data_IF_467392858557
#
_entry.id   IF_467392858557
#
_cell.length_a   1.000
_cell.length_b   1.000
_cell.length_c   1.000
_cell.angle_alpha   90.00
_cell.angle_beta   90.00
_cell.angle_gamma   90.00
#
_symmetry.space_group_name_H-M   'P 1'
#
loop_
_entity.id
_entity.type
_entity.pdbx_description
1 polymer ?
#
# COMPACT_ATOMS: atom_id res chain seq x y z
N UNK A 1 -30.61 14.72 -45.31
CA UNK A 1 -29.24 13.81 -44.57
C UNK A 1 -28.70 14.31 -43.54
N UNK A 2 -29.39 14.85 -42.19
CA UNK A 2 -28.89 15.65 -41.08
C UNK A 2 -29.51 15.28 -39.61
N UNK A 3 -30.61 14.46 -39.68
CA UNK A 3 -31.66 14.68 -38.49
C UNK A 3 -30.50 13.08 -37.77
N UNK A 4 -30.02 11.80 -38.22
CA UNK A 4 -29.54 10.85 -37.48
C UNK A 4 -28.23 10.31 -36.89
N UNK A 5 -27.20 11.83 -37.39
CA UNK A 5 -26.24 11.31 -36.43
C UNK A 5 -26.05 11.96 -35.11
N UNK A 6 -26.85 13.03 -34.84
CA UNK A 6 -26.88 13.40 -33.45
C UNK A 6 -27.38 12.69 -32.88
N UNK A 7 -28.56 12.05 -32.77
CA UNK A 7 -29.31 11.38 -32.09
C UNK A 7 -28.44 9.75 -31.40
N UNK A 8 -27.65 9.71 -32.44
CA UNK A 8 -26.16 8.59 -31.94
C UNK A 8 -25.37 8.80 -30.99
N UNK A 9 -24.63 10.13 -31.07
CA UNK A 9 -23.54 10.98 -30.12
C UNK A 9 -24.34 11.05 -29.02
N UNK A 10 -26.09 11.77 -28.61
CA UNK A 10 -26.51 11.90 -27.26
C UNK A 10 -26.07 10.52 -26.83
N UNK A 11 -26.80 9.28 -27.20
CA UNK A 11 -26.91 7.92 -26.64
C UNK A 11 -25.52 7.20 -26.27
N UNK A 12 -24.86 7.60 -26.77
CA UNK A 12 -23.23 6.55 -26.56
C UNK A 12 -22.67 8.04 -25.23
N UNK A 13 -23.02 9.00 -25.51
CA UNK A 13 -23.16 9.80 -23.79
C UNK A 13 -23.60 9.54 -22.95
N UNK A 14 -24.79 9.32 -22.74
CA UNK A 14 -25.26 9.33 -21.88
C UNK A 14 -25.07 7.64 -21.70
N UNK A 15 -24.67 6.78 -22.43
CA UNK A 15 -24.08 4.91 -21.88
C UNK A 15 -22.54 4.90 -21.28
N UNK A 16 -22.39 6.17 -21.58
CA UNK A 16 -20.37 6.33 -20.99
C UNK A 16 -21.09 6.91 -19.64
N UNK A 17 -21.56 8.39 -19.18
CA UNK A 17 -22.11 8.62 -18.20
C UNK A 17 -22.45 7.87 -17.29
N UNK A 18 -23.50 7.17 -17.76
CA UNK A 18 -23.73 5.75 -16.57
C UNK A 18 -22.94 4.84 -16.49
N UNK A 19 -21.65 4.50 -17.04
CA UNK A 19 -20.91 3.30 -16.64
C UNK A 19 -19.98 3.88 -16.18
N UNK A 20 -19.83 5.51 -16.25
CA UNK A 20 -18.70 6.25 -15.34
C UNK A 20 -19.41 6.02 -13.95
N UNK A 21 -20.55 6.36 -14.17
CA UNK A 21 -21.50 6.50 -12.58
C UNK A 21 -21.29 5.10 -11.66
N UNK A 22 -21.91 4.04 -12.91
CA UNK A 22 -21.73 2.88 -12.10
C UNK A 22 -19.97 2.38 -11.51
N UNK A 23 -19.25 2.64 -12.15
CA UNK A 23 -18.13 2.46 -12.27
C UNK A 23 -17.21 3.32 -10.81
N UNK A 24 -17.28 4.77 -11.18
CA UNK A 24 -17.21 4.97 -9.54
C UNK A 24 -18.25 4.92 -8.22
N UNK A 25 -19.68 4.68 -8.43
CA UNK A 25 -20.18 3.92 -7.57
C UNK A 25 -19.48 2.84 -6.79
N UNK A 26 -19.06 2.15 -7.35
CA UNK A 26 -18.29 0.41 -7.50
C UNK A 26 -17.32 0.90 -7.33
N UNK A 27 -16.23 1.63 -7.56
CA UNK A 27 -15.21 2.34 -6.49
C UNK A 27 -15.15 3.25 -5.17
N UNK A 28 -16.17 3.20 -5.32
CA UNK A 28 -16.66 4.09 -3.80
C UNK A 28 -17.31 3.45 -2.46
N UNK A 29 -17.98 2.14 -3.54
CA UNK A 29 -18.93 1.49 -2.73
C UNK A 29 -17.56 0.29 -2.32
N UNK A 30 -16.30 0.08 -2.75
CA UNK A 30 -14.73 -0.54 -2.63
C UNK A 30 -14.10 0.37 -1.26
N UNK A 31 -14.08 1.19 -1.78
CA UNK A 31 -13.31 2.14 -0.61
C UNK A 31 -14.37 2.26 0.59
N UNK A 32 -15.81 2.56 0.64
CA UNK A 32 -16.52 2.62 1.88
C UNK A 32 -16.82 1.71 2.72
N UNK A 33 -16.20 0.75 2.31
CA UNK A 33 -16.19 -0.87 3.07
C UNK A 33 -14.93 -0.47 4.34
N UNK A 34 -13.74 -0.08 3.87
CA UNK A 34 -12.43 0.02 4.36
C UNK A 34 -12.95 1.16 5.76
N UNK A 35 -13.40 2.59 5.19
CA UNK A 35 -13.86 3.36 5.53
C UNK A 35 -14.66 3.62 6.92
N UNK A 36 -15.74 2.75 6.57
CA UNK A 36 -16.62 1.97 8.02
C UNK A 36 -16.22 1.67 8.64
N UNK A 37 -15.11 0.65 8.69
CA UNK A 37 -14.67 -0.27 9.96
C UNK A 37 -13.39 0.46 10.96
N UNK A 38 -13.45 1.71 10.13
CA UNK A 38 -12.64 2.76 11.47
C UNK A 38 -13.52 3.15 12.31
N UNK A 39 -14.40 3.07 12.20
CA UNK A 39 -15.34 3.20 13.64
C UNK A 39 -15.36 2.00 14.42
N UNK A 40 -14.92 1.23 13.95
CA UNK A 40 -15.51 -0.51 15.02
C UNK A 40 -14.13 -0.85 15.20
N UNK A 41 -12.77 -0.63 15.51
CA UNK A 41 -11.81 -1.05 15.96
C UNK A 41 -11.69 -0.91 17.60
N UNK A 42 -12.38 -1.79 18.46
CA UNK A 42 -13.15 -1.58 20.01
C UNK A 42 -11.53 -1.87 20.73
N UNK A 43 -11.79 -1.90 22.07
CA UNK A 43 -10.60 -1.80 22.76
C UNK A 43 -9.83 -3.36 22.96
N UNK A 44 -10.67 -4.36 22.47
CA UNK A 44 -10.18 -5.71 22.80
C UNK A 44 -9.87 -5.87 21.35
N UNK A 45 -9.55 -4.94 20.45
CA UNK A 45 -8.76 -5.32 18.96
C UNK A 45 -7.70 -4.85 18.90
N UNK A 46 -7.99 -3.37 19.62
CA UNK A 46 -6.57 -2.99 20.05
C UNK A 46 -5.78 -4.14 20.84
N UNK A 47 -6.28 -3.96 21.85
CA UNK A 47 -5.53 -5.27 22.68
C UNK A 47 -4.76 -6.50 21.57
N UNK A 48 -5.77 -7.18 21.09
CA UNK A 48 -5.24 -8.23 20.19
C UNK A 48 -3.97 -8.11 19.25
N UNK A 49 -4.35 -6.95 18.60
CA UNK A 49 -3.25 -6.14 17.95
C UNK A 49 -2.08 -5.57 18.17
N UNK A 50 -2.18 -5.34 19.64
CA UNK A 50 -0.92 -5.17 19.68
C UNK A 50 0.16 -6.30 20.94
N UNK A 51 -0.41 -7.46 20.83
CA UNK A 51 -0.30 -8.75 21.12
C UNK A 51 0.83 -9.03 19.64
N UNK A 52 -0.21 -9.07 18.80
CA UNK A 52 0.53 -9.72 17.35
C UNK A 52 1.30 -9.12 16.76
N UNK A 53 1.34 -7.59 16.78
CA UNK A 53 2.18 -6.85 16.37
C UNK A 53 3.96 -7.05 17.11
N UNK A 54 3.59 -7.40 18.07
CA UNK A 54 4.98 -7.73 18.88
C UNK A 54 5.13 -9.18 18.60
N UNK A 55 4.78 -10.24 18.37
CA UNK A 55 4.67 -11.93 18.12
C UNK A 55 3.52 -12.17 17.45
N UNK A 56 3.52 -12.45 16.09
CA UNK A 56 2.59 -12.88 15.76
C UNK A 56 2.39 -14.52 15.37
N UNK A 57 3.39 -14.82 16.28
CA UNK A 57 3.29 -16.63 16.24
C UNK A 57 2.71 -16.84 17.43
N UNK A 58 2.08 -16.28 18.37
CA UNK A 58 1.48 -16.39 19.67
C UNK A 58 0.29 -17.27 19.07
N UNK A 59 0.11 -17.92 20.02
CA UNK A 59 -0.74 -19.31 20.08
C UNK A 59 -2.33 -18.30 20.52
N UNK A 60 -3.33 -18.40 19.85
CA UNK A 60 -4.42 -17.58 20.02
C UNK A 60 -5.38 -18.05 21.14
N UNK A 61 -4.98 -19.33 21.95
CA UNK A 61 -5.32 -19.94 23.26
C UNK A 61 -4.81 -18.85 23.92
N UNK A 62 -3.19 -18.40 23.91
CA UNK A 62 -2.41 -17.25 24.84
C UNK A 62 -2.84 -15.70 24.88
N UNK A 63 -2.93 -15.41 23.24
CA UNK A 63 -3.64 -13.82 23.35
C UNK A 63 -5.37 -14.77 23.76
N UNK A 64 -6.24 -15.40 23.62
CA UNK A 64 -7.46 -15.24 24.16
C UNK A 64 -7.20 -15.17 26.06
N UNK A 65 -6.41 -15.78 26.40
CA UNK A 65 -6.43 -16.00 27.96
C UNK A 65 -5.94 -14.54 28.49
N UNK A 66 -4.43 -13.96 27.77
CA UNK A 66 -4.05 -12.17 27.69
C UNK A 66 -5.59 -11.55 27.51
N UNK A 67 -6.30 -11.55 26.77
CA UNK A 67 -7.44 -10.57 26.79
C UNK A 67 -8.93 -11.12 27.57
N UNK A 68 -9.04 -12.42 28.15
CA UNK A 68 -10.00 -12.72 29.05
C UNK A 68 -11.03 -12.94 28.13
N UNK A 69 -11.15 -13.54 26.64
CA UNK A 69 -11.67 -14.07 26.06
C UNK A 69 -12.03 -15.75 25.44
N UNK A 70 -13.03 -15.95 24.50
CA UNK A 70 -12.10 -17.41 24.51
C UNK A 70 -11.63 -17.52 23.63
N UNK A 71 -11.18 -18.20 22.87
CA UNK A 71 -10.42 -18.86 21.77
C UNK A 71 -10.88 -18.38 20.36
N UNK A 72 -12.49 -18.86 20.30
CA UNK A 72 -12.91 -18.60 18.77
C UNK A 72 -13.27 -17.49 19.01
N UNK A 73 -13.87 -16.76 19.79
CA UNK A 73 -13.73 -15.38 20.03
C UNK A 73 -12.60 -14.57 19.35
N UNK A 74 -10.99 -14.84 19.47
CA UNK A 74 -10.03 -14.05 18.65
C UNK A 74 -10.01 -14.54 17.89
N UNK A 75 -10.05 -15.59 17.10
CA UNK A 75 -10.27 -16.32 16.11
C UNK A 75 -11.38 -15.20 15.16
N UNK A 76 -12.34 -15.44 15.11
CA UNK A 76 -13.22 -14.63 14.88
C UNK A 76 -13.10 -13.36 14.75
N UNK A 77 -12.10 -12.71 15.45
CA UNK A 77 -11.75 -11.08 16.01
C UNK A 77 -10.81 -10.99 15.02
N UNK A 78 -9.89 -11.79 14.91
CA UNK A 78 -8.52 -11.70 14.11
C UNK A 78 -9.23 -11.71 12.51
N UNK A 79 -9.81 -12.88 12.00
CA UNK A 79 -10.60 -13.04 11.08
C UNK A 79 -11.36 -11.78 10.59
N UNK A 80 -12.12 -11.33 11.16
CA UNK A 80 -12.93 -9.90 10.73
C UNK A 80 -11.55 -8.82 10.37
N UNK A 81 -10.51 -8.49 11.41
CA UNK A 81 -9.52 -7.62 11.25
C UNK A 81 -8.42 -7.78 9.72
N UNK A 82 -8.42 -8.95 9.43
CA UNK A 82 -7.92 -9.34 7.80
C UNK A 82 -9.10 -9.40 6.76
N UNK A 83 -10.04 -9.42 7.38
CA UNK A 83 -11.14 -8.97 6.12
C UNK A 83 -11.73 -7.41 5.96
N UNK A 84 -11.15 -6.70 6.84
CA UNK A 84 -11.48 -5.58 7.29
C UNK A 84 -10.38 -4.96 6.70
N UNK A 85 -9.26 -5.36 6.35
CA UNK A 85 -8.01 -4.78 5.59
C UNK A 85 -7.15 -4.26 6.94
N UNK A 86 -7.18 -4.40 8.05
CA UNK A 86 -6.82 -3.90 9.24
C UNK A 86 -5.00 -4.51 9.46
N UNK A 87 -5.13 -5.72 9.26
CA UNK A 87 -4.23 -6.75 9.14
C UNK A 87 -4.05 -6.80 7.94
N UNK A 88 -2.80 -6.25 7.27
CA UNK A 88 -2.50 -6.32 5.78
C UNK A 88 -1.50 -7.53 5.36
N UNK A 89 -1.25 -7.66 6.03
CA UNK A 89 -0.39 -9.19 5.88
C UNK A 89 0.40 -9.96 7.25
N UNK A 90 0.87 -11.06 6.84
CA UNK A 90 1.78 -12.23 8.03
C UNK A 90 2.55 -12.26 8.02
N UNK A 91 4.03 -11.67 8.31
CA UNK A 91 4.92 -12.60 7.58
C UNK A 91 6.22 -12.20 8.71
N UNK A 92 7.70 -12.45 8.18
CA UNK A 92 8.94 -12.88 8.52
C UNK A 92 9.11 -11.47 7.71
N UNK A 93 10.22 -10.37 8.64
CA UNK A 93 11.02 -9.35 8.25
C UNK A 93 12.41 -10.23 8.15
N UNK A 94 12.76 -10.14 7.07
CA UNK A 94 14.02 -10.29 6.39
C UNK A 94 15.00 -9.17 6.21
N UNK A 95 16.01 -9.99 7.04
CA UNK A 95 16.91 -9.12 6.47
C UNK A 95 17.36 -9.00 5.07
N UNK A 96 17.65 -7.78 4.44
CA UNK A 96 17.84 -7.80 3.00
C UNK A 96 19.79 -7.61 2.79
N UNK A 97 20.40 -7.20 3.73
CA UNK A 97 21.71 -7.58 3.57
C UNK A 97 22.16 -8.73 3.58
N UNK A 98 21.52 -10.21 4.42
CA UNK A 98 21.35 -11.24 4.18
C UNK A 98 21.30 -11.98 3.03
N UNK A 99 20.28 -11.48 1.86
CA UNK A 99 19.92 -11.59 0.69
C UNK A 99 20.83 -11.34 -0.09
N UNK A 100 21.68 -10.46 -0.31
CA UNK A 100 22.57 -9.90 -0.58
C UNK A 100 22.32 -8.59 -1.44
N UNK A 101 21.47 -7.66 -0.85
CA UNK A 101 20.93 -6.91 -1.06
C UNK A 101 22.18 -5.16 0.28
N UNK A 102 22.89 -5.04 -0.31
CA UNK A 102 24.02 -4.42 0.26
C UNK A 102 23.59 -2.71 0.11
N UNK A 103 22.82 -2.18 -0.88
CA UNK A 103 22.36 -0.92 -1.17
C UNK A 103 20.82 -0.60 -0.58
N UNK A 104 20.00 -0.10 -0.08
CA UNK A 104 19.05 0.56 0.30
C UNK A 104 19.00 2.02 0.07
N UNK A 105 17.89 2.22 -1.09
CA UNK A 105 17.85 3.84 -1.57
C UNK A 105 16.45 4.68 -1.76
N UNK A 106 15.99 5.77 -1.77
CA UNK A 106 15.44 6.44 -1.51
C UNK A 106 15.53 6.98 -3.25
N UNK A 107 14.62 6.63 -3.69
CA UNK A 107 14.15 7.48 -5.24
C UNK A 107 12.78 8.27 -5.35
N UNK A 108 13.54 9.68 -5.31
CA UNK A 108 12.52 10.77 -5.24
C UNK A 108 11.99 10.80 -6.48
N UNK A 109 10.50 9.91 -7.40
CA UNK A 109 10.26 10.71 -9.06
C UNK A 109 9.41 11.74 -9.28
N UNK A 110 9.68 12.57 -9.95
CA UNK A 110 8.67 13.69 -11.15
C UNK A 110 8.48 12.83 -12.35
N UNK A 111 7.03 13.29 -11.89
CA UNK A 111 6.35 12.65 -13.10
C UNK A 111 5.89 14.41 -13.97
N UNK A 112 5.73 13.99 -15.24
CA UNK A 112 4.97 14.91 -16.31
C UNK A 112 4.10 15.47 -15.57
N UNK A 113 2.78 14.48 -15.30
CA UNK A 113 2.04 15.04 -14.33
C UNK A 113 1.20 13.97 -13.39
N UNK A 114 0.92 14.58 -12.19
CA UNK A 114 0.57 14.22 -10.84
C UNK A 114 -0.62 12.72 -11.34
N UNK A 115 -1.51 13.22 -12.33
CA UNK A 115 -2.55 11.90 -12.72
C UNK A 115 -2.30 10.80 -13.07
N UNK A 116 -0.65 10.96 -13.93
CA UNK A 116 -0.04 9.37 -14.28
C UNK A 116 0.06 9.06 -12.98
N UNK A 117 0.13 9.18 -12.39
CA UNK A 117 0.77 8.38 -10.57
C UNK A 117 0.44 6.87 -10.49
N UNK A 118 -1.23 6.70 -11.21
CA UNK A 118 -1.67 5.60 -11.13
C UNK A 118 -0.66 4.15 -12.14
N UNK A 119 -0.86 4.94 -13.21
CA UNK A 119 -0.16 3.78 -14.22
C UNK A 119 1.45 4.28 -13.98
N UNK A 120 2.25 4.57 -13.88
CA UNK A 120 3.51 4.44 -13.24
C UNK A 120 3.18 3.51 -11.95
N UNK A 121 2.62 3.44 -10.77
CA UNK A 121 2.38 2.75 -9.87
C UNK A 121 2.62 0.80 -10.15
N UNK A 122 1.08 0.81 -11.31
CA UNK A 122 1.29 -0.41 -11.58
C UNK A 122 2.38 -0.82 -12.15
N UNK A 123 3.38 0.38 -12.66
CA UNK A 123 5.06 -0.71 -13.42
C UNK A 123 5.94 -1.00 -12.17
N UNK A 124 5.68 0.33 -11.33
CA UNK A 124 6.61 0.32 -10.03
C UNK A 124 6.76 -1.33 -9.67
N UNK A 125 5.11 -1.78 -9.51
CA UNK A 125 4.77 -3.20 -8.51
C UNK A 125 5.48 -4.16 -9.36
N UNK A 126 5.26 -3.99 -10.28
CA UNK A 126 6.23 -5.46 -11.27
C UNK A 126 7.58 -5.19 -11.08
N UNK A 127 8.30 -4.49 -10.35
CA UNK A 127 9.37 -4.10 -10.08
C UNK A 127 10.42 -4.94 -8.56
N UNK A 128 10.62 -5.99 -8.31
CA UNK A 128 10.77 -6.65 -6.95
C UNK A 128 11.66 -6.19 -5.99
N UNK A 129 12.33 -5.01 -6.47
CA UNK A 129 13.89 -4.53 -5.87
C UNK A 129 12.45 -3.13 -5.16
N UNK A 130 11.94 -2.80 -5.41
CA UNK A 130 10.90 -1.67 -5.10
C UNK A 130 9.59 -1.94 -4.19
N UNK A 131 10.26 -1.74 -2.76
CA UNK A 131 9.26 -2.58 -1.75
C UNK A 131 8.63 -1.47 -1.07
N UNK A 132 8.52 -0.08 -1.16
CA UNK A 132 8.06 1.23 -1.05
C UNK A 132 7.38 2.08 -1.72
N UNK A 133 6.30 3.06 -1.92
CA UNK A 133 5.89 3.81 -3.14
C UNK A 133 5.08 4.57 -2.64
N UNK A 134 5.32 6.30 -2.46
CA UNK A 134 4.50 6.96 -1.94
C UNK A 134 4.12 7.78 -2.70
N UNK A 135 3.05 8.85 -2.79
CA UNK A 135 2.51 9.74 -3.84
C UNK A 135 2.97 11.11 -2.44
N UNK A 136 3.81 11.60 -2.62
CA UNK A 136 4.19 12.89 -1.99
C UNK A 136 3.79 14.21 -2.42
N UNK A 137 3.80 15.48 -1.26
CA UNK A 137 3.45 16.51 -1.49
C UNK A 137 5.08 17.22 -1.33
N UNK A 138 6.14 16.91 -1.38
CA UNK A 138 7.48 17.25 -1.17
C UNK A 138 7.51 17.58 -2.43
N UNK A 139 9.36 18.06 -2.60
CA UNK A 139 10.05 18.26 -4.39
C UNK A 139 9.50 17.03 -5.18
N UNK A 140 8.90 15.82 -4.93
CA UNK A 140 8.88 15.00 -5.91
C UNK A 140 7.80 14.42 -5.68
N UNK A 141 7.20 14.10 -6.71
CA UNK A 141 5.68 13.54 -6.57
C UNK A 141 5.37 12.48 -6.29
N UNK A 142 6.68 10.92 -6.29
CA UNK A 142 6.37 10.06 -5.48
C UNK A 142 8.16 9.62 -4.86
N UNK A 143 7.72 9.18 -3.73
CA UNK A 143 9.16 8.69 -3.37
C UNK A 143 9.00 7.12 -3.12
N UNK A 144 9.75 6.53 -3.74
CA UNK A 144 9.93 5.33 -3.57
C UNK A 144 11.40 4.61 -2.93
N UNK A 145 10.83 3.78 -2.04
CA UNK A 145 11.93 2.74 -1.61
C UNK A 145 12.55 1.15 -2.43
N UNK A 146 13.52 1.01 -2.56
CA UNK A 146 13.97 0.22 -3.29
C UNK A 146 15.23 -0.81 -2.56
N UNK A 147 15.62 -2.20 -2.81
CA UNK A 147 16.88 -2.35 -2.83
C UNK A 147 17.64 -3.21 -3.83
N UNK A 148 19.08 -2.67 -3.77
CA UNK A 148 19.98 -2.90 -4.89
C UNK A 148 21.14 -3.70 -4.28
N UNK A 149 21.28 -4.80 -5.06
CA UNK A 149 22.44 -5.86 -4.49
C UNK A 149 24.35 -4.95 -4.90
N UNK A 150 24.19 -4.26 -5.63
CA UNK A 150 25.33 -3.19 -5.89
C UNK A 150 25.50 -2.58 -6.86
N UNK A 151 26.38 -1.36 -7.13
CA UNK A 151 25.96 0.17 -8.14
C UNK A 151 25.86 -0.64 -9.10
N UNK A 152 25.95 -1.56 -9.99
CA UNK A 152 25.72 -2.00 -10.84
C UNK A 152 24.18 -2.36 -11.57
N UNK A 153 23.29 -3.08 -10.28
CA UNK A 153 21.94 -2.89 -10.13
C UNK A 153 21.16 -1.74 -10.21
N UNK A 154 22.20 -1.35 -9.03
CA UNK A 154 21.07 0.34 -8.90
C UNK A 154 21.05 1.24 -10.00
N UNK A 155 22.39 1.31 -10.72
CA UNK A 155 22.73 1.90 -12.35
C UNK A 155 21.11 1.49 -13.18
N UNK A 156 20.73 0.14 -12.88
CA UNK A 156 20.32 -0.37 -13.64
C UNK A 156 18.45 -0.59 -13.84
N UNK A 157 18.34 -0.46 -12.34
CA UNK A 157 17.29 0.14 -11.59
C UNK A 157 17.09 1.37 -11.74
N UNK A 158 17.58 2.25 -11.74
CA UNK A 158 17.52 4.19 -12.37
C UNK A 158 17.29 4.51 -13.57
N UNK A 159 18.11 4.05 -14.31
CA UNK A 159 18.27 4.01 -15.92
C UNK A 159 17.71 3.43 -16.60
N UNK A 160 17.36 1.90 -16.55
CA UNK A 160 16.65 1.12 -17.58
C UNK A 160 15.59 0.77 -17.13
N UNK A 161 15.50 0.65 -15.60
CA UNK A 161 13.54 0.34 -15.36
C UNK A 161 12.98 1.81 -14.96
N UNK A 162 13.42 2.13 -14.04
CA UNK A 162 12.49 3.62 -13.42
C UNK A 162 12.46 4.63 -14.57
N UNK A 163 13.63 5.10 -14.97
CA UNK A 163 13.48 6.40 -16.09
C UNK A 163 12.73 5.86 -17.46
N UNK A 164 12.36 4.69 -17.79
CA UNK A 164 11.91 4.34 -18.86
C UNK A 164 10.46 4.17 -18.49
N UNK A 165 9.83 4.30 -17.37
CA UNK A 165 8.65 4.27 -17.48
C UNK A 165 8.00 5.15 -17.96
N UNK A 166 6.68 5.72 -18.61
CA UNK A 166 6.59 6.36 -19.62
C UNK A 166 5.39 7.43 -18.57
N UNK A 167 5.75 8.73 -18.27
CA UNK A 167 5.73 9.58 -17.77
C UNK A 167 7.05 9.89 -16.31
N UNK A 168 7.73 9.18 -16.00
CA UNK A 168 8.65 9.60 -15.56
C UNK A 168 9.50 10.55 -16.01
N UNK A 169 9.90 11.75 -15.83
CA UNK A 169 10.56 12.62 -16.01
C UNK A 169 12.10 13.01 -15.48
N UNK A 170 12.32 12.84 -14.10
CA UNK A 170 13.58 12.98 -13.24
C UNK A 170 13.80 11.88 -12.12
N UNK A 171 14.30 11.57 -11.54
CA UNK A 171 14.79 10.68 -10.44
C UNK A 171 15.75 11.43 -9.83
N UNK A 172 15.99 11.56 -8.78
CA UNK A 172 16.80 11.87 -7.35
C UNK A 172 17.52 10.84 -6.89
N UNK A 173 18.23 10.57 -6.03
CA UNK A 173 18.55 9.26 -5.49
C UNK A 173 19.02 8.99 -4.30
N UNK A 174 18.89 9.41 -3.18
CA UNK A 174 19.07 9.14 -1.82
C UNK A 174 19.28 8.01 -1.49
N UNK A 175 20.53 7.41 -1.25
CA UNK A 175 21.26 6.16 -0.57
C UNK A 175 21.33 6.11 0.75
N UNK A 176 20.62 5.17 1.61
CA UNK A 176 20.57 4.87 2.88
C UNK A 176 22.20 4.46 3.01
N UNK A 177 22.98 5.12 4.26
CA UNK A 177 24.31 4.41 4.62
C UNK A 177 23.76 3.59 6.03
N UNK A 178 22.86 4.00 6.88
CA UNK A 178 22.48 3.16 7.71
C UNK A 178 21.07 3.17 8.53
N UNK A 179 20.19 2.11 8.46
CA UNK A 179 19.13 1.85 9.00
C UNK A 179 19.00 2.22 10.51
N UNK A 180 19.18 2.96 11.24
CA UNK A 180 19.38 2.86 12.64
C UNK A 180 18.27 2.10 13.66
N UNK A 181 16.85 2.74 13.27
CA UNK A 181 15.18 2.43 13.70
C UNK A 181 14.61 1.56 12.42
N UNK A 182 14.28 0.58 12.55
CA UNK A 182 12.69 -0.11 12.00
C UNK A 182 11.85 -0.40 13.61
N UNK A 183 10.87 -0.32 13.23
CA UNK A 183 9.53 -1.10 13.89
C UNK A 183 7.88 -0.70 13.23
N UNK A 184 7.20 -1.17 13.89
CA UNK A 184 5.95 -0.85 13.24
C UNK A 184 5.05 0.11 14.41
N UNK A 185 3.96 0.82 13.39
CA UNK A 185 3.40 1.59 14.32
C UNK A 185 3.15 1.24 15.34
N UNK A 186 3.19 1.81 16.99
CA UNK A 186 2.63 1.42 18.20
C UNK A 186 0.87 1.64 18.20
N UNK A 187 0.26 0.51 18.58
CA UNK A 187 -1.35 0.55 18.77
C UNK A 187 -1.42 0.63 20.45
N UNK A 188 -1.77 2.02 20.07
CA UNK A 188 -1.97 3.13 21.44
C UNK A 188 -3.83 2.52 22.00
N UNK A 189 -3.58 1.38 22.95
CA UNK A 189 -5.01 1.35 24.20
C UNK A 189 -4.70 2.39 24.54
N UNK A 190 -6.30 3.37 25.17
CA UNK A 190 -6.91 4.14 25.89
C UNK A 190 -6.62 3.48 27.30
N UNK A 191 -6.03 3.97 28.11
CA UNK A 191 -6.42 3.38 29.65
C UNK A 191 -7.84 4.24 30.32
N UNK A 192 -8.47 3.22 30.36
CA UNK A 192 -9.79 3.91 31.52
C UNK A 192 -9.01 4.48 32.66
#
# INVERSE_FOLDING_TARGET
MRGKRKFFAHFVVYIIYNLYFCFVGFIFRINHQSFLYMDKIDSLDKKILSILSKNARIPFKDVAAECGVSRAAIHQRVQHLVEGGIVTGSGFHINPKSLGYSTCTYVGLNLERGSMYKDVVERLDQIPEVVECHFTTGPYTMLVKLYAKDNEQLMNLLNGQLQEIPGVVSTETLISLEQSIKREVPVVIAEK
#
